data_IF_970615341334
#
_entry.id   IF_970615341334
#
_cell.length_a   1.000
_cell.length_b   1.000
_cell.length_c   1.000
_cell.angle_alpha   90.00
_cell.angle_beta   90.00
_cell.angle_gamma   90.00
#
_symmetry.space_group_name_H-M   'P 1'
#
loop_
_entity.id
_entity.type
_entity.pdbx_description
1 polymer ?
#
# COMPACT_ATOMS: atom_id res chain seq x y z
N UNK A 1 11.83 0.83 7.97
CA UNK A 1 10.54 0.92 9.11
C UNK A 1 9.69 -0.12 7.45
N UNK A 2 8.72 -0.73 8.04
CA UNK A 2 7.90 -1.50 7.15
C UNK A 2 6.62 -1.14 6.69
N UNK A 3 5.84 -0.67 5.86
CA UNK A 3 4.63 -0.72 5.65
C UNK A 3 3.68 -1.36 4.58
N UNK A 4 2.77 -2.10 5.43
CA UNK A 4 2.19 -2.86 3.82
C UNK A 4 0.75 -3.31 4.82
N UNK A 5 0.36 -4.51 4.16
CA UNK A 5 -0.59 -5.44 4.70
C UNK A 5 0.06 -6.83 4.74
N UNK A 6 -0.80 -7.30 5.89
CA UNK A 6 -0.39 -9.14 6.09
C UNK A 6 -1.65 -9.66 6.01
N UNK A 7 -1.66 -11.15 5.56
CA UNK A 7 -2.56 -11.59 5.06
C UNK A 7 -3.19 -12.30 6.66
N UNK A 8 -4.30 -12.67 6.70
CA UNK A 8 -5.00 -13.23 7.96
C UNK A 8 -4.61 -14.49 8.09
N UNK A 9 -4.55 -15.92 7.40
CA UNK A 9 -4.09 -17.04 7.50
C UNK A 9 -2.64 -17.36 7.18
N UNK A 10 -1.87 -16.41 6.92
CA UNK A 10 -0.66 -16.90 6.77
C UNK A 10 -0.01 -15.88 7.13
N UNK A 11 1.56 -16.77 7.50
CA UNK A 11 2.22 -15.15 7.41
C UNK A 11 3.44 -14.30 6.23
N UNK A 12 1.76 -14.57 5.62
CA UNK A 12 2.66 -13.23 4.40
C UNK A 12 2.42 -11.79 4.06
N UNK A 13 2.99 -11.34 3.66
CA UNK A 13 2.85 -9.74 3.75
C UNK A 13 3.12 -8.92 2.69
N UNK A 14 2.76 -8.19 1.99
CA UNK A 14 3.29 -7.02 1.20
C UNK A 14 3.40 -5.83 1.86
N UNK A 15 5.30 -5.82 1.87
CA UNK A 15 5.14 -4.38 2.32
C UNK A 15 6.15 -3.39 1.42
N UNK A 16 6.16 -2.16 1.65
CA UNK A 16 7.13 -1.21 1.16
C UNK A 16 8.30 -1.31 2.10
N UNK A 17 9.49 -1.25 1.96
CA UNK A 17 10.44 -0.66 2.56
C UNK A 17 10.98 0.63 2.37
N UNK A 18 10.52 1.48 2.82
CA UNK A 18 11.01 2.96 1.72
C UNK A 18 12.33 3.16 2.43
N UNK A 19 13.45 2.72 3.36
CA UNK A 19 14.88 2.74 3.23
C UNK A 19 15.34 1.57 1.63
N UNK A 20 14.91 1.21 1.25
CA UNK A 20 15.79 0.51 -0.07
C UNK A 20 15.36 0.71 -1.02
N UNK A 21 13.60 1.75 -1.03
CA UNK A 21 12.95 1.91 -2.00
C UNK A 21 12.40 0.65 -2.85
N UNK A 22 11.86 -0.73 -2.12
CA UNK A 22 11.60 -1.90 -2.68
C UNK A 22 10.41 -2.37 -2.33
N UNK A 23 9.39 -2.57 -2.92
CA UNK A 23 8.54 -3.22 -2.36
C UNK A 23 8.48 -5.12 -2.15
N UNK A 24 8.52 -5.36 -1.18
CA UNK A 24 8.21 -6.97 -0.58
C UNK A 24 7.12 -7.53 -0.61
N UNK A 25 7.41 -8.43 -1.55
CA UNK A 25 6.13 -9.85 -2.07
C UNK A 25 6.92 -10.70 -1.44
N UNK A 26 6.57 -11.60 -0.49
CA UNK A 26 7.43 -12.56 -0.58
C UNK A 26 6.96 -13.99 -1.26
N UNK A 27 6.57 -13.77 -2.28
CA UNK A 27 6.38 -14.67 -3.49
C UNK A 27 7.32 -14.18 -4.54
N UNK A 28 7.28 -13.08 -4.54
CA UNK A 28 8.26 -12.68 -6.21
C UNK A 28 9.69 -11.88 -5.72
N UNK A 29 10.05 -11.53 -6.94
CA UNK A 29 11.35 -10.91 -6.24
C UNK A 29 11.29 -9.41 -5.68
N UNK A 30 11.44 -8.79 -5.38
CA UNK A 30 11.44 -6.99 -4.80
C UNK A 30 11.23 -6.54 -6.00
N UNK A 31 10.33 -5.28 -6.03
CA UNK A 31 10.27 -5.07 -7.10
C UNK A 31 10.49 -3.35 -6.48
N UNK A 32 11.68 -2.48 -7.19
CA UNK A 32 12.03 -1.10 -7.47
C UNK A 32 11.68 -0.23 -7.27
N UNK A 33 10.98 0.69 -6.58
CA UNK A 33 10.49 1.80 -6.30
C UNK A 33 11.02 2.95 -6.36
N UNK A 34 10.62 4.03 -7.12
CA UNK A 34 11.26 5.54 -7.16
C UNK A 34 10.60 6.29 -6.11
N UNK A 35 11.52 6.22 -5.30
CA UNK A 35 11.05 7.05 -3.70
C UNK A 35 13.08 7.06 -2.99
N UNK A 36 12.68 8.54 -2.46
CA UNK A 36 13.97 8.35 -1.45
C UNK A 36 13.02 8.57 0.03
N UNK A 37 13.72 8.37 1.46
CA UNK A 37 12.84 8.42 2.66
C UNK A 37 13.34 9.26 3.13
N UNK A 38 12.47 10.30 3.92
CA UNK A 38 13.13 11.42 4.70
C UNK A 38 12.02 11.29 5.42
N UNK A 39 12.03 12.35 6.82
CA UNK A 39 11.58 12.69 8.14
C UNK A 39 10.47 13.67 7.56
N UNK A 40 9.29 13.07 8.07
CA UNK A 40 8.29 13.76 8.33
C UNK A 40 7.56 13.25 6.36
N UNK A 41 7.88 12.27 5.89
CA UNK A 41 7.67 11.58 4.79
C UNK A 41 6.31 10.80 5.30
N UNK A 42 5.37 11.36 4.86
CA UNK A 42 3.41 10.32 4.93
C UNK A 42 3.56 9.04 3.68
N UNK A 43 3.22 8.49 4.51
CA UNK A 43 3.54 6.96 3.80
C UNK A 43 2.09 6.00 3.26
N UNK A 44 1.72 6.35 2.72
CA UNK A 44 -0.03 5.32 1.94
C UNK A 44 -0.09 3.62 1.67
N UNK A 45 -0.76 3.27 1.68
CA UNK A 45 -0.82 1.78 1.68
C UNK A 45 -2.65 1.45 1.57
N UNK A 46 -2.82 1.27 0.33
CA UNK A 46 -4.02 1.26 -0.54
C UNK A 46 -4.23 -0.20 -1.24
N UNK A 47 -5.96 -0.69 -1.03
CA UNK A 47 -6.05 -2.27 -1.31
C UNK A 47 -7.35 -1.51 -2.31
N UNK A 48 -7.22 -2.11 -3.35
CA UNK A 48 -8.02 -2.00 -4.75
C UNK A 48 -8.75 -3.53 -4.84
N UNK A 49 -9.86 -3.50 -4.90
CA UNK A 49 -10.77 -4.18 -5.01
C UNK A 49 -11.75 -4.25 -6.64
N UNK A 50 -11.55 -5.16 -7.73
CA UNK A 50 -12.31 -4.89 -8.76
C UNK A 50 -13.53 -4.84 -8.55
N UNK A 51 -14.45 -4.00 -9.79
CA UNK A 51 -15.28 -3.74 -9.59
C UNK A 51 -16.43 -5.38 -9.90
N UNK A 52 -17.60 -5.50 -9.28
CA UNK A 52 -18.34 -6.88 -8.61
C UNK A 52 -18.18 -7.58 -10.35
N UNK A 53 -18.54 -6.49 -11.50
CA UNK A 53 -19.26 -7.56 -12.86
C UNK A 53 -17.50 -7.69 -13.53
N UNK A 54 -16.24 -7.86 -13.15
CA UNK A 54 -15.24 -8.15 -13.46
C UNK A 54 -15.08 -8.89 -13.27
N UNK A 55 -15.22 -10.48 -12.47
CA UNK A 55 -14.87 -12.03 -11.75
C UNK A 55 -13.90 -12.57 -11.91
N UNK A 56 -12.63 -12.31 -13.04
CA UNK A 56 -11.55 -12.79 -13.44
C UNK A 56 -10.68 -11.87 -13.05
N UNK A 57 -10.84 -10.47 -12.68
CA UNK A 57 -9.57 -9.47 -11.93
C UNK A 57 -9.47 -9.94 -10.78
N UNK A 58 -7.78 -9.65 -10.20
CA UNK A 58 -7.83 -9.90 -8.66
C UNK A 58 -7.30 -8.47 -8.47
N UNK A 59 -8.38 -8.33 -6.91
CA UNK A 59 -7.51 -7.09 -6.03
C UNK A 59 -5.97 -7.08 -6.30
N UNK A 60 -5.60 -5.73 -6.14
CA UNK A 60 -4.15 -5.07 -6.00
C UNK A 60 -4.20 -4.35 -4.94
N UNK A 61 -2.58 -4.09 -4.41
CA UNK A 61 -2.09 -3.39 -3.70
C UNK A 61 -0.99 -1.63 -4.16
N UNK A 62 -1.56 -0.74 -4.09
CA UNK A 62 -0.75 0.11 -4.13
C UNK A 62 -0.05 0.64 -3.12
N UNK A 63 0.95 1.55 -2.81
CA UNK A 63 1.75 2.02 -1.91
C UNK A 63 2.23 3.82 -2.84
N UNK A 64 1.77 4.80 -1.66
CA UNK A 64 1.82 5.98 -2.06
C UNK A 64 3.14 6.70 -1.02
N UNK A 65 3.66 7.86 -1.67
CA UNK A 65 4.27 8.64 -0.46
C UNK A 65 4.07 10.08 -0.92
N UNK A 66 3.57 11.28 0.39
CA UNK A 66 3.16 12.66 -0.02
C UNK A 66 2.19 12.95 -1.15
N UNK A 67 1.72 11.27 -0.99
CA UNK A 67 0.10 11.43 -1.98
C UNK A 67 0.31 11.50 -3.47
N UNK A 68 1.53 10.88 -3.69
CA UNK A 68 1.83 10.22 -4.94
C UNK A 68 2.40 8.90 -4.96
N UNK A 69 1.65 7.96 -6.15
CA UNK A 69 1.72 6.61 -6.32
C UNK A 69 3.05 6.58 -6.84
N UNK A 70 3.68 5.05 -5.71
CA UNK A 70 5.23 5.44 -6.08
C UNK A 70 5.45 3.43 -6.46
N UNK A 71 4.43 2.56 -6.48
CA UNK A 71 4.54 1.21 -6.89
C UNK A 71 3.05 0.53 -6.80
N UNK A 72 2.87 -0.66 -7.19
CA UNK A 72 1.78 -1.73 -7.02
C UNK A 72 2.78 -2.61 -7.11
N UNK A 73 1.65 -3.83 -5.72
CA UNK A 73 1.91 -4.87 -6.16
C UNK A 73 0.79 -5.58 -6.37
N UNK A 74 1.40 -6.41 -7.80
CA UNK A 74 0.55 -6.83 -8.81
C UNK A 74 -0.34 -8.31 -8.61
N UNK A 75 -1.86 -7.90 -8.65
CA UNK A 75 -2.61 -9.15 -8.47
C UNK A 75 -2.76 -10.52 -7.24
N UNK A 76 -3.36 -9.62 -6.34
CA UNK A 76 -3.58 -10.56 -5.31
C UNK A 76 -4.31 -11.60 -5.50
N UNK A 77 -3.83 -12.83 -5.13
CA UNK A 77 -4.70 -14.07 -4.91
C UNK A 77 -5.49 -14.22 -3.48
N UNK A 78 -4.60 -13.90 -2.64
CA UNK A 78 -4.80 -14.02 -1.27
C UNK A 78 -5.44 -13.03 -0.67
N UNK A 79 -6.06 -13.19 0.09
CA UNK A 79 -6.80 -12.50 1.71
C UNK A 79 -5.35 -11.35 2.54
N UNK A 80 -5.25 -10.45 1.52
CA UNK A 80 -4.78 -9.33 2.69
C UNK A 80 -5.67 -7.97 2.52
N UNK A 81 -5.53 -8.24 4.18
CA UNK A 81 -6.48 -6.84 5.03
C UNK A 81 -6.51 -6.62 6.37
N UNK A 82 -5.29 -7.09 6.54
CA UNK A 82 -4.41 -6.64 7.69
C UNK A 82 -3.34 -5.46 7.50
N UNK A 83 -3.87 -4.52 8.08
CA UNK A 83 -2.83 -3.25 7.99
C UNK A 83 -1.66 -3.76 9.01
N UNK A 84 -0.11 -3.56 8.55
CA UNK A 84 0.82 -4.17 9.20
C UNK A 84 1.79 -2.76 8.95
N UNK A 85 2.81 -2.76 10.27
CA UNK A 85 3.99 -2.04 10.16
C UNK A 85 5.02 -2.55 11.44
N UNK A 86 6.16 -2.26 10.72
CA UNK A 86 7.32 -2.94 11.27
C UNK A 86 8.55 -1.65 11.70
N UNK A 87 8.51 -1.07 13.26
CA UNK A 87 9.49 -0.13 13.10
C UNK A 87 10.79 -0.63 13.64
N UNK A 88 11.68 -0.27 13.52
CA UNK A 88 13.24 -0.32 13.61
C UNK A 88 13.88 1.23 13.74
N UNK A 89 14.34 1.51 14.80
CA UNK A 89 14.38 2.86 15.22
C UNK A 89 14.10 4.08 14.71
N UNK A 90 12.58 3.86 14.97
CA UNK A 90 11.79 4.92 14.08
C UNK A 90 10.48 5.09 15.16
N UNK A 91 9.86 6.05 15.32
CA UNK A 91 8.32 6.41 15.88
C UNK A 91 7.29 6.60 14.28
N UNK A 92 6.32 6.56 14.53
CA UNK A 92 5.65 6.52 13.49
C UNK A 92 4.10 6.72 14.25
N UNK A 93 2.96 7.65 13.28
CA UNK A 93 1.63 7.66 13.71
C UNK A 93 0.77 7.49 12.68
N UNK A 94 -0.19 6.57 12.84
CA UNK A 94 -1.38 5.59 11.82
C UNK A 94 -2.17 6.65 11.71
N UNK A 95 -2.97 6.79 10.46
CA UNK A 95 -3.79 7.46 9.82
C UNK A 95 -4.93 6.71 9.85
N UNK A 96 -6.21 6.13 9.75
CA UNK A 96 -7.43 5.06 9.52
C UNK A 96 -8.60 6.24 8.84
N UNK A 97 -8.47 7.73 9.21
CA UNK A 97 -9.42 8.48 8.61
C UNK A 97 -10.33 8.69 9.17
N UNK A 98 -10.39 8.85 10.68
CA UNK A 98 -11.21 8.97 11.85
C UNK A 98 -11.44 10.34 12.33
N UNK A 99 -10.24 11.31 11.45
CA UNK A 99 -10.43 12.48 11.41
C UNK A 99 -10.40 13.31 10.15
N UNK A 100 -10.90 13.33 9.19
CA UNK A 100 -10.69 13.95 7.84
C UNK A 100 -10.51 15.23 7.49
N UNK A 101 -10.87 15.64 8.64
CA UNK A 101 -11.03 17.46 8.52
C UNK A 101 -9.57 17.97 8.73
N UNK A 102 -8.90 17.39 10.13
CA UNK A 102 -7.61 17.98 11.01
C UNK A 102 -7.04 17.07 10.37
N UNK A 103 -6.79 15.96 9.56
CA UNK A 103 -6.04 15.08 9.68
C UNK A 103 -6.47 14.06 8.11
N UNK A 104 -6.77 15.23 7.15
CA UNK A 104 -7.36 14.19 5.93
C UNK A 104 -5.79 13.12 5.55
N UNK A 105 -6.73 12.03 4.59
CA UNK A 105 -5.19 11.30 3.43
C UNK A 105 -4.83 12.19 2.99
N UNK A 106 -3.30 12.02 2.64
CA UNK A 106 -2.67 12.56 1.85
C UNK A 106 -3.12 12.60 0.34
N UNK A 107 -3.34 11.28 0.33
CA UNK A 107 -3.41 10.64 -1.37
C UNK A 107 -5.28 10.96 -1.72
N UNK A 108 -5.09 11.77 -2.63
CA UNK A 108 -6.71 12.02 -2.93
C UNK A 108 -7.51 10.71 -4.20
N UNK A 109 -8.05 9.64 -3.44
CA UNK A 109 -8.58 8.68 -3.63
C UNK A 109 -9.39 9.15 -4.80
N UNK A 110 -10.07 10.16 -5.05
CA UNK A 110 -10.76 10.49 -6.41
C UNK A 110 -10.12 10.36 -7.44
N UNK A 111 -8.90 10.57 -7.48
CA UNK A 111 -7.97 10.08 -8.56
C UNK A 111 -7.64 9.26 -8.92
N UNK A 112 -7.78 7.78 -8.24
CA UNK A 112 -7.83 6.70 -8.66
C UNK A 112 -8.73 5.97 -9.36
N UNK A 113 -8.99 6.32 -10.54
CA UNK A 113 -9.62 5.48 -11.91
C UNK A 113 -9.58 4.65 -11.79
N UNK A 114 -10.62 3.57 -11.10
CA UNK A 114 -10.09 2.47 -10.92
C UNK A 114 -10.63 1.30 -12.22
N UNK A 115 -11.50 1.49 -13.00
CA UNK A 115 -11.87 0.73 -14.17
C UNK A 115 -10.64 0.72 -15.11
N UNK A 116 -9.77 1.49 -15.61
CA UNK A 116 -8.78 2.44 -16.14
C UNK A 116 -7.55 0.81 -15.94
N UNK A 117 -7.70 0.60 -14.72
CA UNK A 117 -6.73 0.21 -13.81
C UNK A 117 -6.87 -1.65 -14.00
N UNK A 118 -7.82 -2.01 -14.51
CA UNK A 118 -8.30 -3.38 -14.32
C UNK A 118 -8.84 -3.52 -16.25
N UNK A 119 -9.03 -2.83 -17.05
CA UNK A 119 -9.19 -3.06 -18.24
C UNK A 119 -7.89 -3.98 -18.71
#
# INVERSE_FOLDING_TARGET
MYIGLKNCDTNKNIVINPKYAIIENKKNNPSSVSTSFDNNDIFGCGLVYPPTNMTNKFPYIFFTQNGKEIGKATSIKDNFDKPHVVLRCCSVEANFGNDLETKPFKYDISNHLVVKEFN
#
